data_IF_974459200366
#
_entry.id   IF_974459200366
#
_cell.length_a   1.000
_cell.length_b   1.000
_cell.length_c   1.000
_cell.angle_alpha   90.00
_cell.angle_beta   90.00
_cell.angle_gamma   90.00
#
_symmetry.space_group_name_H-M   'P 1'
#
loop_
_entity.id
_entity.type
_entity.pdbx_description
1 polymer ?
#
# COMPACT_ATOMS: atom_id res chain seq x y z
N UNK A 1 21.23 20.11 6.32
CA UNK A 1 20.08 19.85 5.26
C UNK A 1 19.47 19.70 6.52
N UNK A 2 18.41 20.54 6.09
CA UNK A 2 16.91 20.69 7.21
C UNK A 2 15.77 18.75 6.65
N UNK A 3 15.78 17.87 7.81
CA UNK A 3 14.87 17.00 7.45
C UNK A 3 13.68 16.85 7.87
N UNK A 4 13.04 16.99 7.50
CA UNK A 4 11.28 16.68 8.21
C UNK A 4 10.41 15.27 7.72
N UNK A 5 9.95 15.02 8.70
CA UNK A 5 9.51 13.97 8.62
C UNK A 5 7.74 13.99 9.10
N UNK A 6 7.42 13.33 8.38
CA UNK A 6 5.86 13.21 8.36
C UNK A 6 5.64 12.34 8.69
N UNK A 7 4.80 11.90 10.03
CA UNK A 7 3.56 10.64 10.31
C UNK A 7 2.19 10.72 9.55
N UNK A 8 1.87 9.16 10.39
CA UNK A 8 0.10 9.05 10.06
C UNK A 8 -0.55 9.84 11.00
N UNK A 9 -1.79 10.43 10.14
CA UNK A 9 -2.51 11.51 11.00
C UNK A 9 -3.66 11.56 10.33
N UNK A 10 -4.15 9.67 9.56
CA UNK A 10 -5.47 9.77 8.84
C UNK A 10 -5.66 11.23 7.92
N UNK A 11 -5.19 11.79 7.39
CA UNK A 11 -5.56 12.77 6.48
C UNK A 11 -4.25 13.57 5.88
N UNK A 12 -4.35 13.82 4.83
CA UNK A 12 -3.65 15.44 3.91
C UNK A 12 -2.61 16.14 5.23
N UNK A 13 -1.48 15.95 4.89
CA UNK A 13 -0.67 16.58 5.24
C UNK A 13 0.24 18.11 4.06
N UNK A 14 0.19 18.67 4.34
CA UNK A 14 2.00 19.87 2.94
C UNK A 14 3.12 20.06 3.71
N UNK A 15 3.44 19.92 2.68
CA UNK A 15 4.89 20.62 2.78
C UNK A 15 5.29 21.63 1.65
N UNK A 16 5.48 23.46 2.43
CA UNK A 16 5.90 23.93 1.38
C UNK A 16 7.33 24.35 1.42
N UNK A 17 7.71 24.26 0.21
CA UNK A 17 9.13 24.38 -0.29
C UNK A 17 9.68 25.52 0.06
N UNK A 18 11.03 25.46 0.97
CA UNK A 18 11.62 26.63 2.05
C UNK A 18 12.24 28.04 0.11
N UNK A 19 12.54 28.69 0.72
CA UNK A 19 13.06 29.91 -0.50
C UNK A 19 14.65 29.18 -0.63
N UNK A 20 14.73 29.51 -1.95
CA UNK A 20 16.03 28.94 -2.23
C UNK A 20 16.12 27.48 -2.59
N UNK A 21 15.49 26.60 -2.41
CA UNK A 21 15.09 25.13 -2.43
C UNK A 21 14.69 24.45 -3.38
N UNK A 22 15.63 23.91 -4.40
CA UNK A 22 14.91 23.95 -5.75
C UNK A 22 15.16 22.83 -6.45
N UNK A 23 15.46 21.76 -5.11
CA UNK A 23 15.83 20.00 -5.38
C UNK A 23 15.64 19.55 -3.94
N UNK A 24 14.95 18.56 -3.54
CA UNK A 24 14.68 17.58 -2.30
C UNK A 24 14.59 16.31 -2.34
N UNK A 25 15.46 15.45 -1.48
CA UNK A 25 15.28 14.40 -1.15
C UNK A 25 13.85 14.05 -0.89
N UNK A 26 13.48 12.72 -1.40
CA UNK A 26 11.97 12.44 -0.75
C UNK A 26 12.45 11.00 -0.54
N UNK A 27 12.41 10.29 1.15
CA UNK A 27 12.42 9.22 1.28
C UNK A 27 10.56 8.70 1.77
N UNK A 28 10.16 7.50 1.47
CA UNK A 28 8.44 7.03 1.80
C UNK A 28 8.75 5.83 2.44
N UNK A 29 7.86 5.42 3.42
CA UNK A 29 7.61 4.28 3.96
C UNK A 29 6.50 3.79 3.67
N UNK A 30 5.57 2.62 3.19
CA UNK A 30 4.38 2.62 2.84
C UNK A 30 4.04 1.85 4.35
N UNK A 31 2.86 1.94 4.69
CA UNK A 31 2.15 1.04 5.75
C UNK A 31 2.30 0.21 5.86
N UNK A 32 2.60 -0.93 6.97
CA UNK A 32 2.28 -2.31 7.24
C UNK A 32 0.67 -2.63 7.53
N UNK A 33 0.78 -3.78 7.62
CA UNK A 33 -0.83 -4.60 7.49
C UNK A 33 -1.06 -4.46 9.34
N UNK A 34 0.00 -4.57 10.12
CA UNK A 34 -0.48 -4.77 11.79
C UNK A 34 -0.60 -5.83 11.59
N UNK A 35 -0.50 -5.63 13.24
CA UNK A 35 -0.62 -7.76 13.91
C UNK A 35 -2.34 -7.63 13.71
N UNK A 36 -2.29 -8.60 13.01
CA UNK A 36 -4.33 -9.27 12.96
C UNK A 36 -3.95 -10.44 13.47
N UNK A 37 -4.98 -11.23 13.69
CA UNK A 37 -5.06 -12.07 14.50
C UNK A 37 -4.39 -13.78 14.27
N UNK A 38 -2.88 -13.76 15.08
CA UNK A 38 -2.07 -14.54 14.72
C UNK A 38 -1.20 -14.72 13.88
N UNK A 39 -0.78 -13.37 12.73
CA UNK A 39 -0.01 -13.51 11.94
C UNK A 39 0.97 -11.95 12.51
N UNK A 40 2.16 -12.57 11.95
CA UNK A 40 3.38 -11.05 12.02
C UNK A 40 2.82 -10.43 10.63
N UNK A 41 2.47 -9.24 11.01
CA UNK A 41 2.33 -8.10 9.79
C UNK A 41 3.01 -8.24 8.74
N UNK A 42 2.92 -7.49 7.35
CA UNK A 42 3.61 -7.56 6.51
C UNK A 42 4.71 -6.00 6.40
N UNK A 43 5.38 -5.68 6.24
CA UNK A 43 6.32 -4.18 5.92
C UNK A 43 5.29 -3.87 5.09
N UNK A 44 5.42 -2.70 4.41
CA UNK A 44 4.83 -1.90 3.31
C UNK A 44 6.35 -1.63 2.78
N UNK A 45 6.41 -1.06 1.38
CA UNK A 45 7.03 -0.72 0.26
C UNK A 45 8.35 0.12 0.83
N UNK A 46 8.81 0.73 0.36
CA UNK A 46 9.92 1.80 0.50
C UNK A 46 10.16 2.81 -0.94
N UNK A 47 10.21 4.21 -1.39
CA UNK A 47 10.99 4.68 -2.61
C UNK A 47 11.44 5.66 -1.82
N UNK A 48 12.63 5.92 -2.53
CA UNK A 48 13.39 7.23 -2.82
C UNK A 48 13.44 7.85 -4.03
N UNK A 49 14.02 9.28 -3.75
CA UNK A 49 13.81 9.87 -5.20
C UNK A 49 14.56 11.60 -4.64
N UNK A 50 14.92 12.02 -6.06
CA UNK A 50 15.50 13.30 -5.70
C UNK A 50 14.12 14.40 -6.73
N UNK A 51 13.65 15.20 -6.20
CA UNK A 51 12.21 15.79 -7.12
C UNK A 51 13.06 17.14 -7.01
N UNK A 52 12.74 17.63 -8.02
CA UNK A 52 13.11 19.35 -8.41
C UNK A 52 11.61 19.83 -8.19
N UNK A 53 11.87 20.94 -7.48
CA UNK A 53 10.96 21.79 -6.87
C UNK A 53 11.03 23.22 -7.19
N UNK A 54 10.18 24.12 -6.97
CA UNK A 54 10.02 25.49 -7.10
C UNK A 54 10.02 25.94 -5.33
N UNK A 55 10.36 27.24 -5.44
CA UNK A 55 10.74 27.86 -3.69
C UNK A 55 9.22 28.13 -3.69
N UNK A 56 8.57 27.79 -2.53
CA UNK A 56 6.96 28.38 -2.12
C UNK A 56 6.06 27.39 -3.23
N UNK A 57 6.76 26.53 -3.37
CA UNK A 57 5.18 25.45 -3.93
C UNK A 57 5.05 24.69 -3.05
N UNK A 58 3.72 24.08 -2.72
CA UNK A 58 3.24 22.98 -1.87
C UNK A 58 3.08 21.59 -2.08
N UNK A 59 3.55 20.89 -1.55
CA UNK A 59 3.87 19.62 -1.78
C UNK A 59 2.63 19.12 -0.94
N UNK A 60 1.92 18.15 -1.45
CA UNK A 60 1.13 17.17 -0.36
C UNK A 60 1.30 15.78 -0.52
N UNK A 61 1.15 15.33 1.12
CA UNK A 61 1.90 14.23 1.54
C UNK A 61 1.03 13.50 2.43
N UNK A 62 0.99 12.37 1.76
CA UNK A 62 0.12 10.97 2.11
C UNK A 62 0.84 10.48 2.91
N UNK A 63 0.45 10.19 4.47
CA UNK A 63 1.09 8.97 4.92
C UNK A 63 0.23 7.84 4.95
N UNK A 64 0.65 6.56 5.03
CA UNK A 64 -0.31 5.22 5.09
C UNK A 64 -0.41 4.99 6.08
N UNK A 65 -0.90 4.00 6.61
CA UNK A 65 -1.67 4.03 8.09
C UNK A 65 -1.96 2.62 7.90
N UNK A 66 -2.08 1.20 9.15
CA UNK A 66 -1.71 0.29 8.61
C UNK A 66 -2.86 -0.40 8.45
N UNK A 67 -2.90 -1.67 7.81
CA UNK A 67 -4.29 -2.03 7.94
C UNK A 67 -5.17 -1.99 9.06
N UNK A 68 -4.80 -2.22 10.33
CA UNK A 68 -5.28 -1.99 11.56
C UNK A 68 -6.15 -0.66 11.79
N UNK A 69 -5.46 0.29 11.07
CA UNK A 69 -6.12 1.50 11.19
C UNK A 69 -6.61 2.10 9.80
N UNK A 70 -7.61 0.74 9.24
CA UNK A 70 -8.38 1.45 8.04
C UNK A 70 -7.62 1.49 6.51
N UNK A 71 -6.51 1.25 6.86
CA UNK A 71 -5.87 1.22 5.60
C UNK A 71 -5.59 2.53 4.74
N UNK A 72 -5.41 3.73 5.13
CA UNK A 72 -5.70 4.64 4.18
C UNK A 72 -4.38 5.77 4.04
N UNK A 73 -4.18 5.64 2.72
CA UNK A 73 -5.20 5.88 1.70
C UNK A 73 -4.97 4.56 1.46
N UNK A 74 -6.07 4.12 0.44
CA UNK A 74 -6.11 3.50 -0.96
C UNK A 74 -6.04 1.67 -0.59
N UNK A 75 -5.70 1.04 1.00
CA UNK A 75 -5.88 -0.23 1.27
C UNK A 75 -7.49 -0.52 0.71
N UNK A 76 -7.24 -1.63 0.81
CA UNK A 76 -8.32 -2.59 0.35
C UNK A 76 -8.99 -3.09 1.81
N UNK A 77 -10.70 -3.15 1.71
CA UNK A 77 -10.94 -4.12 2.67
C UNK A 77 -10.67 -5.70 2.97
N UNK A 78 -10.77 -6.02 4.43
CA UNK A 78 -10.54 -7.39 4.48
C UNK A 78 -12.14 -7.94 4.57
N UNK A 79 -12.61 -9.06 4.91
CA UNK A 79 -13.47 -9.87 5.03
C UNK A 79 -13.51 -10.72 6.18
N UNK A 80 -14.74 -10.90 7.15
CA UNK A 80 -14.86 -11.80 8.45
C UNK A 80 -13.83 -11.08 9.17
N UNK A 81 -12.78 -12.04 9.59
CA UNK A 81 -11.90 -12.30 10.76
C UNK A 81 -10.51 -11.64 9.60
N UNK A 82 -10.39 -11.34 8.54
CA UNK A 82 -9.01 -11.20 7.84
C UNK A 82 -9.33 -9.36 7.50
N UNK A 83 -7.39 -9.00 8.14
CA UNK A 83 -7.32 -7.71 7.84
C UNK A 83 -7.45 -6.86 6.86
N UNK A 84 -7.37 -6.02 6.85
CA UNK A 84 -7.37 -4.73 5.53
C UNK A 84 -5.94 -4.41 5.12
N UNK A 85 -5.63 -4.30 4.00
CA UNK A 85 -4.54 -4.25 3.35
C UNK A 85 -4.39 -2.27 3.65
N UNK A 86 -2.81 -2.33 3.79
CA UNK A 86 -2.55 -0.86 4.33
C UNK A 86 -2.30 -0.31 3.33
N UNK A 87 -2.59 1.06 4.02
CA UNK A 87 -1.82 2.32 2.82
C UNK A 87 -1.04 2.83 2.60
N UNK A 88 -1.04 2.89 1.39
CA UNK A 88 0.48 3.90 0.85
C UNK A 88 0.80 5.24 0.98
N UNK A 89 1.82 5.40 1.49
CA UNK A 89 2.89 6.60 1.61
C UNK A 89 3.60 7.54 0.48
N UNK A 90 2.90 8.93 -0.05
CA UNK A 90 2.66 9.24 -1.60
C UNK A 90 3.09 10.67 -1.33
N UNK A 91 3.62 11.12 -2.14
CA UNK A 91 4.01 13.11 -2.34
C UNK A 91 3.26 13.63 -3.28
N UNK A 92 2.70 14.45 -3.41
CA UNK A 92 1.61 14.46 -4.57
C UNK A 92 1.98 16.24 -5.28
N UNK A 93 1.71 16.90 -6.32
CA UNK A 93 1.70 18.14 -6.47
C UNK A 93 0.84 18.60 -6.62
N UNK A 94 -0.29 17.91 -6.74
CA UNK A 94 -1.72 18.49 -6.05
C UNK A 94 -2.76 17.26 -5.16
N UNK A 95 -3.77 17.84 -4.94
CA UNK A 95 -4.25 16.62 -4.15
C UNK A 95 -5.14 15.45 -5.36
N UNK A 96 -4.42 15.32 -6.65
CA UNK A 96 -5.10 14.68 -7.23
C UNK A 96 -4.52 13.48 -7.65
N UNK A 97 -4.50 12.05 -7.54
CA UNK A 97 -4.30 11.03 -7.58
C UNK A 97 -2.97 10.65 -8.97
N UNK A 98 -3.51 11.65 -9.98
CA UNK A 98 -2.38 11.91 -11.53
C UNK A 98 -1.41 12.63 -10.78
N UNK A 99 -1.35 13.36 -10.00
CA UNK A 99 -0.03 14.21 -10.02
C UNK A 99 1.25 14.05 -9.11
N UNK A 100 1.10 11.82 -8.84
CA UNK A 100 2.28 11.72 -7.72
C UNK A 100 3.37 11.91 -7.67
N UNK A 101 4.25 12.10 -7.51
CA UNK A 101 5.95 12.08 -7.99
C UNK A 101 6.76 10.67 -7.18
N UNK A 102 6.27 10.67 -6.06
CA UNK A 102 6.59 9.25 -5.48
C UNK A 102 5.57 8.84 -4.75
N UNK A 103 5.55 7.55 -4.91
CA UNK A 103 5.35 6.74 -4.13
C UNK A 103 5.37 4.88 -3.04
N UNK A 104 5.34 5.23 -2.13
CA UNK A 104 5.66 3.58 -1.52
C UNK A 104 4.08 2.94 -1.23
N UNK A 105 4.09 1.95 -1.73
CA UNK A 105 3.04 0.54 -1.79
C UNK A 105 2.59 0.29 0.05
N UNK A 106 1.26 0.33 0.90
CA UNK A 106 1.07 -0.50 1.37
C UNK A 106 1.32 -1.74 1.38
N UNK A 107 0.85 -2.56 2.30
CA UNK A 107 0.92 -4.38 2.45
C UNK A 107 -0.27 -4.37 2.61
N UNK A 108 -0.56 -5.83 1.79
CA UNK A 108 -2.00 -6.22 1.68
C UNK A 108 -2.03 -7.01 3.10
N UNK A 109 -3.62 -6.98 3.40
CA UNK A 109 -4.15 -7.46 4.72
C UNK A 109 -3.62 -9.10 4.53
N UNK A 110 -3.89 -9.59 6.62
CA UNK A 110 -3.67 -11.24 6.64
C UNK A 110 -5.38 -11.88 6.31
N UNK A 111 -4.75 -13.52 6.01
CA UNK A 111 -6.51 -14.09 5.77
C UNK A 111 -6.51 -13.99 7.68
N UNK A 112 -7.49 -14.31 8.00
CA UNK A 112 -7.91 -15.03 9.47
C UNK A 112 -7.01 -16.38 9.72
N UNK A 113 -6.83 -16.64 10.64
CA UNK A 113 -6.14 -17.73 11.00
C UNK A 113 -7.08 -18.70 11.65
N UNK A 114 -7.90 -19.46 10.76
CA UNK A 114 -8.46 -21.11 11.66
C UNK A 114 -7.75 -22.00 11.04
N UNK A 115 -6.93 -22.17 12.57
CA UNK A 115 -7.18 -23.58 13.12
C UNK A 115 -5.70 -23.85 12.22
N UNK A 116 -4.13 -23.68 12.69
CA UNK A 116 -3.38 -24.66 12.34
C UNK A 116 -2.24 -24.23 11.08
N UNK A 117 -2.81 -22.94 10.35
CA UNK A 117 -2.35 -22.65 9.09
C UNK A 117 -1.52 -20.72 9.70
N UNK A 118 -0.37 -20.42 9.83
CA UNK A 118 0.77 -19.74 10.16
C UNK A 118 0.70 -18.87 8.43
N UNK A 119 -0.16 -18.10 8.11
CA UNK A 119 0.14 -18.19 6.49
C UNK A 119 0.29 -16.21 6.96
N UNK A 120 1.68 -15.55 6.45
CA UNK A 120 2.23 -14.41 6.57
C UNK A 120 1.43 -13.32 5.33
N UNK A 121 0.66 -12.39 5.55
CA UNK A 121 0.31 -11.31 4.00
C UNK A 121 1.51 -10.95 3.64
N UNK A 122 0.73 -10.51 2.16
CA UNK A 122 1.69 -10.36 1.08
C UNK A 122 2.77 -9.21 1.78
N UNK A 123 3.73 -8.88 1.52
CA UNK A 123 4.99 -8.02 1.94
C UNK A 123 4.77 -6.97 0.93
N UNK A 124 4.74 -5.47 1.13
CA UNK A 124 4.69 -4.47 0.56
C UNK A 124 5.74 -3.98 -0.47
N UNK A 125 6.11 -3.92 -1.89
CA UNK A 125 7.08 -2.83 -2.26
C UNK A 125 7.98 -3.59 -3.38
N UNK A 126 8.44 -2.93 -4.16
CA UNK A 126 9.42 -3.44 -5.60
C UNK A 126 8.70 -2.52 -6.43
N UNK A 127 9.12 -3.52 -7.89
CA UNK A 127 8.47 -3.21 -9.03
C UNK A 127 7.41 -3.65 -9.26
N UNK A 128 7.04 -4.78 -8.73
CA UNK A 128 6.15 -5.93 -8.41
C UNK A 128 5.62 -6.27 -7.19
N UNK A 129 4.65 -6.18 -6.74
CA UNK A 129 4.35 -6.33 -5.16
C UNK A 129 3.91 -8.19 -5.07
N UNK A 130 4.48 -8.36 -3.76
CA UNK A 130 4.67 -9.97 -3.91
C UNK A 130 3.00 -10.65 -4.44
N UNK A 131 2.87 -11.91 -4.47
CA UNK A 131 1.90 -12.90 -4.69
C UNK A 131 1.49 -13.39 -3.47
N UNK A 132 0.09 -13.66 -3.39
CA UNK A 132 -0.56 -14.28 -2.14
C UNK A 132 0.08 -16.00 -1.56
N UNK A 133 1.07 -15.93 -0.60
CA UNK A 133 1.27 -16.83 0.03
C UNK A 133 0.53 -18.10 0.26
N UNK A 134 -0.30 -18.80 -1.09
CA UNK A 134 -0.60 -20.15 -1.13
C UNK A 134 -0.70 -20.77 -2.58
N UNK A 135 -0.57 -21.60 -3.39
CA UNK A 135 -0.80 -21.60 -4.65
C UNK A 135 -1.86 -23.04 -4.78
N UNK A 136 -2.21 -23.36 -3.70
CA UNK A 136 -3.18 -24.54 -3.60
C UNK A 136 -4.80 -23.93 -3.95
N UNK A 137 -5.20 -22.89 -3.74
CA UNK A 137 -6.62 -22.34 -3.83
C UNK A 137 -6.52 -20.96 -5.33
N UNK A 138 -5.42 -20.84 -5.81
CA UNK A 138 -5.62 -19.63 -6.48
C UNK A 138 -4.94 -18.41 -5.67
N UNK A 139 -4.25 -17.42 -6.75
CA UNK A 139 -3.11 -15.98 -5.95
C UNK A 139 -3.67 -15.50 -6.49
N UNK A 140 -4.49 -14.42 -5.54
CA UNK A 140 -4.05 -12.82 -5.91
C UNK A 140 -2.95 -12.43 -6.34
N UNK A 141 -2.86 -11.90 -7.35
CA UNK A 141 -1.63 -10.97 -7.28
C UNK A 141 -0.81 -9.62 -6.85
N UNK A 142 0.26 -8.94 -6.64
CA UNK A 142 1.11 -7.88 -6.51
C UNK A 142 0.51 -7.08 -7.83
N UNK A 143 0.49 -5.88 -7.60
CA UNK A 143 0.12 -5.03 -8.56
C UNK A 143 1.56 -4.35 -8.80
N UNK A 144 1.73 -3.80 -9.90
CA UNK A 144 3.05 -3.64 -10.54
C UNK A 144 3.09 -2.18 -10.86
N UNK A 145 3.77 -1.18 -11.51
CA UNK A 145 4.16 -0.35 -12.11
C UNK A 145 2.86 -0.18 -13.13
N UNK A 146 2.63 -0.88 -13.86
CA UNK A 146 2.04 -0.66 -15.03
C UNK A 146 0.21 -1.40 -15.10
N UNK A 147 -0.20 -1.90 -14.14
CA UNK A 147 -1.22 -2.70 -13.70
C UNK A 147 -1.73 -3.02 -12.30
N UNK A 148 -2.85 -2.80 -11.68
CA UNK A 148 -3.19 -3.56 -10.78
C UNK A 148 -3.21 -5.13 -10.17
N UNK A 149 -2.79 -5.57 -9.15
CA UNK A 149 -2.92 -6.85 -9.16
C UNK A 149 -4.03 -7.51 -9.25
N UNK A 150 -4.20 -8.84 -9.43
CA UNK A 150 -5.51 -9.30 -9.89
C UNK A 150 -5.88 -10.74 -9.33
N UNK A 151 -7.54 -10.36 -8.56
CA UNK A 151 -8.05 -10.55 -7.96
C UNK A 151 -8.48 -13.01 -7.99
N UNK A 152 -8.20 -13.63 -7.25
CA UNK A 152 -8.71 -14.85 -7.04
C UNK A 152 -9.88 -14.78 -6.39
N UNK A 153 -10.14 -16.20 -6.41
CA UNK A 153 -11.48 -16.95 -5.49
C UNK A 153 -12.46 -15.89 -5.10
N UNK A 154 -12.83 -15.20 -5.57
CA UNK A 154 -13.90 -13.29 -5.07
C UNK A 154 -13.21 -12.51 -4.66
N UNK A 155 -11.99 -12.68 -5.06
CA UNK A 155 -11.30 -10.68 -4.49
C UNK A 155 -11.33 -10.06 -5.21
N UNK A 156 -11.17 -8.80 -5.34
CA UNK A 156 -11.33 -7.83 -6.05
C UNK A 156 -10.13 -7.99 -6.79
N UNK A 157 -9.42 -6.89 -8.06
CA UNK A 157 -8.64 -6.43 -8.60
C UNK A 157 -8.31 -5.30 -7.93
N UNK A 158 -6.99 -4.74 -7.96
CA UNK A 158 -6.42 -3.32 -7.13
C UNK A 158 -6.65 -2.94 -8.71
N UNK A 159 -7.29 -1.52 -8.67
CA UNK A 159 -7.64 -0.35 -9.21
C UNK A 159 -7.34 0.69 -9.32
N UNK A 160 -6.17 1.51 -10.03
CA UNK A 160 -5.84 2.42 -9.77
C UNK A 160 -4.80 2.27 -8.54
N UNK A 161 -4.64 3.94 -7.85
CA UNK A 161 -4.77 3.61 -6.25
C UNK A 161 -4.63 2.29 -5.18
N UNK A 162 -5.77 1.82 -5.86
CA UNK A 162 -6.75 1.29 -4.49
C UNK A 162 -6.47 -0.47 -4.50
N UNK A 163 -6.16 -1.13 -3.70
CA UNK A 163 -6.55 -2.24 -2.94
C UNK A 163 -7.51 -3.08 -3.43
N UNK A 164 -7.58 -3.91 -3.51
CA UNK A 164 -8.80 -4.63 -4.30
C UNK A 164 -9.73 -5.23 -2.65
N UNK A 165 -10.62 -5.36 -2.46
CA UNK A 165 -10.98 -5.75 -1.40
C UNK A 165 -11.00 -7.16 -1.14
N UNK A 166 -11.25 -7.86 -0.43
CA UNK A 166 -11.58 -9.31 -0.29
C UNK A 166 -12.74 -10.21 -0.66
N UNK A 167 -12.82 -11.18 -1.21
CA UNK A 167 -13.98 -12.01 -1.39
C UNK A 167 -14.87 -12.23 -0.05
N UNK A 168 -16.42 -12.17 -0.77
CA UNK A 168 -17.51 -12.56 0.69
C UNK A 168 -17.42 -13.57 1.25
N UNK A 169 -16.92 -13.58 2.96
CA UNK A 169 -17.29 -15.09 3.34
C UNK A 169 -15.92 -15.64 3.53
N UNK A 170 -14.88 -15.49 3.31
CA UNK A 170 -13.69 -15.77 3.13
C UNK A 170 -12.56 -15.94 3.80
N UNK A 171 -12.75 -15.20 4.96
CA UNK A 171 -12.04 -14.53 6.29
C UNK A 171 -10.46 -13.76 5.50
N UNK A 172 -10.82 -13.80 4.41
CA UNK A 172 -9.45 -12.90 3.62
C UNK A 172 -8.98 -11.48 3.51
N UNK A 173 -8.02 -11.24 3.53
CA UNK A 173 -7.20 -9.69 3.83
C UNK A 173 -7.41 -8.59 2.11
N UNK A 174 -7.18 -7.92 2.31
CA UNK A 174 -7.90 -6.68 1.39
C UNK A 174 -6.34 -6.63 0.73
N UNK A 175 -6.15 -5.88 -0.29
CA UNK A 175 -5.21 -5.58 -0.98
C UNK A 175 -4.39 -4.29 -0.28
N UNK A 176 -2.72 -4.20 -0.32
CA UNK A 176 -2.60 -3.02 -0.47
C UNK A 176 -2.52 -1.73 -1.19
N UNK A 177 -2.20 -0.44 -0.77
CA UNK A 177 -2.31 0.40 -1.39
C UNK A 177 -1.61 0.95 -2.21
N UNK A 178 -1.37 1.75 -3.16
CA UNK A 178 -0.05 2.21 -3.80
C UNK A 178 -0.15 2.18 -5.15
N UNK A 179 0.84 2.72 -5.99
CA UNK A 179 1.13 3.26 -7.70
C UNK A 179 -0.29 2.44 -8.40
N UNK A 180 0.07 1.06 -8.65
CA UNK A 180 -1.30 0.20 -8.94
C UNK A 180 -1.06 -0.97 -7.99
N UNK A 181 -2.43 -0.74 -7.04
CA UNK A 181 -3.02 -1.25 -6.30
C UNK A 181 -3.15 -3.02 -6.18
N UNK A 182 -2.83 -3.72 -4.78
CA UNK A 182 -3.02 -5.28 -4.98
C UNK A 182 -4.36 -5.38 -5.02
N UNK A 183 -4.37 -6.94 -5.54
CA UNK A 183 -5.52 -7.22 -5.67
C UNK A 183 -6.00 -7.79 -4.02
N UNK A 184 -7.41 -7.82 -3.63
CA UNK A 184 -7.99 -8.65 -2.76
C UNK A 184 -7.69 -10.30 -2.78
N UNK A 185 -7.98 -10.46 -1.20
CA UNK A 185 -7.57 -12.30 -0.92
C UNK A 185 -8.86 -12.56 -1.32
N UNK A 186 -9.09 -14.27 -1.92
CA UNK A 186 -10.71 -14.76 -2.27
C UNK A 186 -10.35 -16.11 -0.92
N UNK A 187 -10.65 -17.55 -1.24
CA UNK A 187 -10.32 -18.75 -0.61
C UNK A 187 -9.14 -18.79 -0.46
N UNK A 188 -8.51 -18.24 0.52
CA UNK A 188 -7.02 -18.84 0.58
C UNK A 188 -5.75 -18.03 -0.21
N UNK A 189 -6.31 -16.65 -0.13
CA UNK A 189 -4.92 -15.98 -0.65
C UNK A 189 -5.04 -14.80 -0.22
N UNK A 190 -3.69 -13.70 0.02
CA UNK A 190 -3.04 -12.43 0.38
C UNK A 190 -3.18 -11.52 -0.41
N UNK A 191 -3.46 -10.70 0.09
CA UNK A 191 -3.76 -8.90 -0.44
C UNK A 191 -2.07 -8.78 -1.45
N UNK A 192 -2.19 -8.54 -3.21
CA UNK A 192 -1.23 -7.88 -3.97
C UNK A 192 -0.74 -6.82 -3.54
N UNK A 193 1.01 -6.58 -3.34
CA UNK A 193 1.21 -5.13 -3.07
C UNK A 193 1.79 -4.46 -4.27
N UNK A 194 1.63 -3.19 -4.34
CA UNK A 194 2.16 -2.29 -5.19
C UNK A 194 3.40 -2.13 -5.56
N UNK A 195 3.83 -1.42 -6.78
CA UNK A 195 4.95 -0.64 -7.44
C UNK A 195 5.16 0.49 -7.08
N UNK A 196 6.36 0.41 -6.81
CA UNK A 196 7.15 1.98 -6.69
C UNK A 196 7.12 2.72 -7.54
N UNK A 197 6.81 4.20 -7.87
CA UNK A 197 7.27 5.14 -8.83
C UNK A 197 8.31 5.88 -8.31
N UNK A 198 9.77 6.59 -8.87
CA UNK A 198 10.37 7.28 -8.57
C UNK A 198 11.53 6.82 -7.81
N UNK A 199 12.67 6.64 -8.89
CA UNK A 199 14.28 6.36 -8.03
C UNK A 199 14.83 4.66 -9.13
N UNK A 200 16.06 5.61 -9.76
CA UNK A 200 16.86 4.93 -10.39
C UNK A 200 17.49 3.97 -9.96
#
# INVERSE_FOLDING_TARGET
MATETFGYTGGVQTYTVPENVELVEVRCWGAGSGEDTGSNGAAGGYAEGWLDVTPGETLHVYVGGSGTNGGWPNGGSGDGQGGDGAGSTEVRRSTSVSDRVIVAGGAGGARALVEDFNYPPGVGGGNEGEDAGNSSYGVSTGGTQTSGGVGDGGGADGSGPNGGNAGAATDAGGGGGGYHGGAGGGEASDGGDTATWGGA
#
